data_IF_109384475724
#
_entry.id   IF_109384475724
#
_cell.length_a   1.000
_cell.length_b   1.000
_cell.length_c   1.000
_cell.angle_alpha   90.00
_cell.angle_beta   90.00
_cell.angle_gamma   90.00
#
_symmetry.space_group_name_H-M   'P 1'
#
loop_
_entity.id
_entity.type
_entity.pdbx_description
1 polymer ?
#
# COMPACT_ATOMS: atom_id res chain seq x y z
N UNK A 1 -2.62 -45.66 1.65
CA UNK A 1 -2.91 -44.47 0.98
C UNK A 1 -3.39 -43.46 2.19
N UNK A 2 -3.48 -43.51 3.05
CA UNK A 2 -4.02 -42.47 4.17
C UNK A 2 -3.19 -41.71 5.12
N UNK A 3 -2.04 -41.88 5.05
CA UNK A 3 -1.19 -41.10 5.71
C UNK A 3 -0.22 -39.72 5.99
N UNK A 4 -0.73 -39.66 4.05
CA UNK A 4 -0.19 -37.97 4.14
C UNK A 4 -1.33 -37.00 4.26
N UNK A 5 -2.79 -37.33 4.95
CA UNK A 5 -4.15 -36.70 4.78
C UNK A 5 -3.25 -35.57 6.38
N UNK A 6 -2.82 -36.06 7.05
CA UNK A 6 -2.32 -36.03 8.50
C UNK A 6 -1.28 -34.75 8.40
N UNK A 7 -0.57 -35.07 7.50
CA UNK A 7 0.62 -34.06 7.21
C UNK A 7 0.09 -33.03 6.58
N UNK A 8 -0.74 -33.04 5.86
CA UNK A 8 -1.27 -31.90 4.63
C UNK A 8 -1.97 -30.54 5.31
N UNK A 9 -2.66 -31.03 6.90
CA UNK A 9 -3.29 -29.91 7.16
C UNK A 9 -2.83 -29.28 8.45
N UNK A 10 -1.58 -28.90 8.35
CA UNK A 10 -0.54 -28.04 9.27
C UNK A 10 -0.05 -26.88 8.41
N UNK A 11 -0.19 -26.42 7.38
CA UNK A 11 0.93 -25.72 6.43
C UNK A 11 0.45 -23.91 6.68
N UNK A 12 -0.89 -23.72 6.89
CA UNK A 12 -0.47 -22.14 6.56
C UNK A 12 -0.50 -21.59 7.98
N UNK A 13 0.32 -21.75 8.70
CA UNK A 13 0.06 -20.70 10.51
C UNK A 13 1.14 -20.06 10.22
N UNK A 14 2.40 -20.14 9.39
CA UNK A 14 3.52 -19.83 9.82
C UNK A 14 3.57 -17.97 8.48
N UNK A 15 2.59 -17.73 7.61
CA UNK A 15 2.63 -16.83 6.85
C UNK A 15 2.47 -15.21 7.29
N UNK A 16 2.38 -14.80 8.52
CA UNK A 16 2.05 -13.75 8.82
C UNK A 16 3.10 -12.80 9.64
N UNK A 17 4.45 -13.79 9.58
CA UNK A 17 5.35 -13.38 10.69
C UNK A 17 6.31 -12.00 10.43
N UNK A 18 5.72 -11.53 8.99
CA UNK A 18 7.28 -10.55 8.44
C UNK A 18 6.14 -9.74 7.79
N UNK A 19 5.49 -8.30 8.96
CA UNK A 19 5.02 -6.93 8.51
C UNK A 19 5.13 -5.99 9.20
N UNK A 20 6.53 -5.98 10.01
CA UNK A 20 6.62 -5.22 11.16
C UNK A 20 7.53 -4.14 10.32
N UNK A 21 8.37 -3.98 9.60
CA UNK A 21 9.05 -2.69 9.13
C UNK A 21 8.24 -1.40 7.82
N UNK A 22 7.90 -2.26 6.94
CA UNK A 22 7.40 -1.80 5.76
C UNK A 22 6.97 -0.18 6.12
N UNK A 23 5.60 -0.33 6.73
CA UNK A 23 5.32 0.74 7.11
C UNK A 23 5.24 1.70 7.78
N UNK A 24 6.75 1.49 8.64
CA UNK A 24 7.44 2.46 9.42
C UNK A 24 8.45 3.19 8.16
N UNK A 25 8.67 2.20 7.43
CA UNK A 25 9.73 3.01 6.27
C UNK A 25 8.59 4.15 5.07
N UNK A 26 7.27 3.72 4.89
CA UNK A 26 6.13 4.52 4.46
C UNK A 26 6.23 5.95 5.06
N UNK A 27 6.29 5.61 6.69
CA UNK A 27 6.13 6.82 7.51
C UNK A 27 7.26 7.80 7.22
N UNK A 28 8.31 7.36 7.43
CA UNK A 28 9.80 8.34 7.29
C UNK A 28 9.67 8.92 5.87
N UNK A 29 9.21 7.81 5.15
CA UNK A 29 9.80 8.99 3.45
C UNK A 29 8.11 9.97 3.23
N UNK A 30 7.22 9.46 4.22
CA UNK A 30 5.89 11.03 4.49
C UNK A 30 6.80 11.79 5.16
N UNK A 31 7.45 11.84 6.34
CA UNK A 31 7.54 12.89 7.01
C UNK A 31 9.24 13.60 6.30
N UNK A 32 9.80 13.21 5.52
CA UNK A 32 11.24 13.57 4.92
C UNK A 32 9.91 14.21 3.44
N UNK A 33 8.88 14.15 3.01
CA UNK A 33 8.18 14.89 2.29
C UNK A 33 8.10 14.54 0.91
N UNK A 34 9.00 12.95 0.96
CA UNK A 34 9.14 12.03 -0.34
C UNK A 34 7.40 11.30 -0.13
N UNK A 35 6.33 11.77 -0.69
CA UNK A 35 5.04 11.34 -0.76
C UNK A 35 4.33 10.27 -1.86
N UNK A 36 5.18 10.60 -3.11
CA UNK A 36 4.86 9.74 -4.16
C UNK A 36 5.85 8.16 -3.51
N UNK A 37 6.74 8.25 -2.96
CA UNK A 37 7.43 7.42 -2.41
C UNK A 37 6.57 6.09 -1.04
N UNK A 38 5.72 7.36 -0.42
CA UNK A 38 5.30 6.68 1.01
C UNK A 38 4.03 6.13 0.08
N UNK A 39 3.57 6.89 -0.60
CA UNK A 39 1.99 6.16 -1.60
C UNK A 39 2.25 4.93 -2.16
N UNK A 40 3.29 4.53 -2.70
CA UNK A 40 3.80 3.25 -3.10
C UNK A 40 4.03 2.30 -2.15
N UNK A 41 4.84 2.48 -1.44
CA UNK A 41 4.74 1.28 -0.14
C UNK A 41 3.47 1.53 0.80
N UNK A 42 2.63 2.03 0.97
CA UNK A 42 1.23 2.41 1.85
C UNK A 42 0.35 1.67 0.64
N UNK A 43 0.41 1.57 -0.51
CA UNK A 43 -0.07 1.00 -1.60
C UNK A 43 -0.25 -0.64 -1.62
N UNK A 44 1.19 -1.19 -1.52
CA UNK A 44 1.32 -2.35 -1.25
C UNK A 44 1.14 -3.11 -0.27
N UNK A 45 1.17 -2.42 1.13
CA UNK A 45 0.91 -2.79 2.21
C UNK A 45 -0.49 -2.95 2.60
N UNK A 46 -1.31 -2.12 2.21
CA UNK A 46 -2.62 -1.74 1.16
C UNK A 46 -3.41 -3.21 1.02
N UNK A 47 -2.58 -3.44 0.01
CA UNK A 47 -3.04 -4.81 -0.93
C UNK A 47 -2.90 -5.99 -0.16
N UNK A 48 -1.55 -6.21 1.05
CA UNK A 48 -1.18 -7.27 1.76
C UNK A 48 -2.20 -6.86 2.87
N UNK A 49 -3.35 -6.26 2.99
CA UNK A 49 -4.07 -5.80 4.18
C UNK A 49 -4.32 -5.48 5.23
N UNK A 50 -3.04 -4.68 5.42
CA UNK A 50 -2.69 -3.64 6.06
C UNK A 50 -3.70 -2.69 5.85
N UNK A 51 -4.62 -2.57 7.20
CA UNK A 51 -5.64 -1.95 7.31
C UNK A 51 -4.95 -0.53 7.61
N UNK A 52 -4.27 -0.31 8.60
CA UNK A 52 -3.25 0.89 8.86
C UNK A 52 -2.95 1.83 7.26
N UNK A 53 -2.03 0.74 6.57
CA UNK A 53 -1.96 1.09 5.54
C UNK A 53 -3.25 1.46 4.56
N UNK A 54 -4.31 0.97 4.13
CA UNK A 54 -5.21 1.09 3.75
C UNK A 54 -5.98 2.75 4.22
N UNK A 55 -6.09 2.48 5.47
CA UNK A 55 -6.90 4.31 6.29
C UNK A 55 -5.64 5.36 6.02
N UNK A 56 -4.44 5.36 5.72
CA UNK A 56 -3.06 6.45 5.33
C UNK A 56 -3.18 6.24 3.66
N UNK A 57 -3.12 5.56 2.92
CA UNK A 57 -3.72 5.39 1.25
C UNK A 57 -5.03 6.13 0.99
N UNK A 58 -6.04 5.97 1.49
CA UNK A 58 -7.17 6.69 1.51
C UNK A 58 -7.24 8.58 1.82
N UNK A 59 -6.77 8.55 3.22
CA UNK A 59 -6.19 9.75 3.17
C UNK A 59 -5.39 11.05 2.52
N UNK A 60 -4.68 10.31 1.98
CA UNK A 60 -3.40 10.88 0.94
C UNK A 60 -4.15 10.67 -0.41
N UNK A 61 -5.25 9.89 -0.41
CA UNK A 61 -6.04 10.31 -1.91
C UNK A 61 -7.15 11.21 -1.81
N UNK A 62 -7.98 11.09 -0.42
CA UNK A 62 -9.17 12.53 0.09
C UNK A 62 -7.60 14.20 0.19
N UNK A 63 -7.07 13.85 0.23
CA UNK A 63 -6.08 15.47 0.66
C UNK A 63 -5.22 15.85 -1.05
N UNK A 64 -4.89 14.46 -1.37
CA UNK A 64 -4.43 15.08 -2.97
C UNK A 64 -2.83 14.68 -3.14
N UNK A 65 -2.54 14.39 -2.01
CA UNK A 65 -1.14 14.42 -1.57
C UNK A 65 -0.43 12.85 -1.98
N UNK A 66 0.65 13.07 -3.17
CA UNK A 66 1.16 11.61 -3.11
C UNK A 66 0.71 10.81 -4.77
N UNK A 67 -0.50 11.67 -4.90
CA UNK A 67 -1.01 11.44 -6.72
C UNK A 67 -0.24 11.95 -7.12
N UNK A 68 0.51 11.35 -8.03
CA UNK A 68 1.41 12.05 -9.09
C UNK A 68 0.09 13.40 -9.84
N UNK A 69 0.70 14.32 -9.68
CA UNK A 69 0.51 15.40 -11.03
C UNK A 69 0.12 14.62 -12.33
N UNK A 70 -0.66 13.97 -13.06
CA UNK A 70 -1.05 13.38 -13.76
C UNK A 70 -0.97 13.69 -14.94
N UNK A 71 0.34 13.38 -15.95
CA UNK A 71 0.44 14.46 -17.14
C UNK A 71 -0.27 14.25 -18.16
N UNK A 72 -0.43 12.87 -18.50
CA UNK A 72 -1.61 12.32 -19.20
C UNK A 72 -3.21 12.33 -18.95
N UNK A 73 -3.40 12.54 -18.10
CA UNK A 73 -5.37 13.00 -17.64
C UNK A 73 -5.42 13.86 -17.49
N UNK A 74 -4.32 15.12 -17.29
CA UNK A 74 -4.81 16.64 -17.33
C UNK A 74 -4.46 17.42 -18.79
N UNK A 75 -4.39 16.61 -19.87
CA UNK A 75 -4.61 16.93 -20.98
C UNK A 75 -5.61 17.58 -21.79
N UNK A 76 -6.29 17.91 -20.84
CA UNK A 76 -7.67 18.99 -21.29
C UNK A 76 -7.47 20.03 -20.55
N UNK A 77 -6.86 21.27 -20.85
CA UNK A 77 -6.73 22.41 -20.52
C UNK A 77 -7.75 22.72 -20.99
N UNK A 78 -9.12 22.75 -20.64
CA UNK A 78 -10.36 23.85 -20.91
C UNK A 78 -9.89 24.99 -21.24
N UNK A 79 -9.49 25.86 -22.19
CA UNK A 79 -9.52 27.21 -22.28
C UNK A 79 -10.56 27.64 -21.48
N UNK A 80 -10.73 28.52 -20.80
CA UNK A 80 -11.64 29.23 -19.98
C UNK A 80 -12.05 30.47 -21.10
N UNK A 81 -13.60 30.92 -20.99
CA UNK A 81 -13.88 32.16 -21.89
C UNK A 81 -13.12 33.06 -21.60
#
# INVERSE_FOLDING_TARGET
>A
MKRYARLLLLLPLFAGLVACSDYQTARRAYEVGRFTEALEILERLAREGNSRAQYEVALMYLQGIGTAVNPTLGGRRVPGR
#
